data_IF_420080077198
#
_entry.id   IF_420080077198
#
_cell.length_a   1.000
_cell.length_b   1.000
_cell.length_c   1.000
_cell.angle_alpha   90.00
_cell.angle_beta   90.00
_cell.angle_gamma   90.00
#
_symmetry.space_group_name_H-M   'P 1'
#
loop_
_entity.id
_entity.type
_entity.pdbx_description
1 polymer ?
#
# COMPACT_ATOMS: atom_id res chain seq x y z
N UNK A 1 -14.86 2.72 17.66
CA UNK A 1 -13.80 2.61 16.16
C UNK A 1 -13.27 4.11 16.60
N UNK A 2 -13.08 5.33 16.68
CA UNK A 2 -12.31 6.62 16.77
C UNK A 2 -11.24 6.15 17.90
N UNK A 3 -11.31 5.28 18.78
CA UNK A 3 -10.33 4.92 19.78
C UNK A 3 -9.30 3.89 19.27
N UNK A 4 -10.15 2.88 18.55
CA UNK A 4 -9.01 2.04 17.68
C UNK A 4 -8.43 2.27 16.53
N UNK A 5 -8.80 3.25 15.52
CA UNK A 5 -8.24 3.57 14.77
C UNK A 5 -7.06 4.72 15.28
N UNK A 6 -6.99 5.59 16.32
CA UNK A 6 -6.44 6.42 17.39
C UNK A 6 -5.36 5.75 17.65
N UNK A 7 -5.32 4.45 18.18
CA UNK A 7 -4.27 3.02 18.68
C UNK A 7 -3.84 2.89 17.60
N UNK A 8 -4.19 2.31 16.94
CA UNK A 8 -3.75 1.92 15.27
C UNK A 8 -2.21 2.49 14.88
N UNK A 9 -2.94 3.79 14.35
CA UNK A 9 -2.26 5.04 14.13
C UNK A 9 -0.75 5.41 14.78
N UNK A 10 -1.01 5.58 16.50
CA UNK A 10 -0.12 5.92 17.07
C UNK A 10 1.14 4.70 17.44
N UNK A 11 0.28 2.86 17.20
CA UNK A 11 1.39 2.31 16.93
C UNK A 11 2.10 2.27 16.05
N UNK A 12 1.64 2.75 14.75
CA UNK A 12 2.32 2.80 13.49
C UNK A 12 3.41 3.67 13.66
N UNK A 13 2.88 4.93 14.06
CA UNK A 13 3.57 6.17 13.98
C UNK A 13 5.37 6.09 14.54
N UNK A 14 5.21 5.42 15.48
CA UNK A 14 6.77 5.18 16.17
C UNK A 14 7.98 4.76 14.55
N UNK A 15 7.35 3.92 13.84
CA UNK A 15 8.12 3.05 13.00
C UNK A 15 8.03 4.19 11.54
N UNK A 16 6.65 4.59 11.44
CA UNK A 16 6.69 5.31 10.70
C UNK A 16 7.56 6.89 10.26
N UNK A 17 7.45 7.21 11.78
CA UNK A 17 8.26 8.25 11.79
C UNK A 17 10.19 8.25 11.46
N UNK A 18 10.66 6.95 11.50
CA UNK A 18 11.80 6.61 10.98
C UNK A 18 11.81 6.80 9.76
N UNK A 19 10.94 5.58 9.40
CA UNK A 19 10.98 5.56 7.66
C UNK A 19 10.94 7.04 7.08
N UNK A 20 9.98 7.63 7.38
CA UNK A 20 9.48 8.89 7.46
C UNK A 20 10.82 10.01 6.73
N UNK A 21 12.17 9.93 8.01
CA UNK A 21 12.82 10.25 8.16
C UNK A 21 14.27 10.04 6.98
N UNK A 22 14.26 8.44 7.13
CA UNK A 22 14.66 7.65 5.68
C UNK A 22 14.07 8.06 4.15
N UNK A 23 12.89 8.21 4.40
CA UNK A 23 12.60 8.33 3.03
C UNK A 23 12.68 10.42 2.95
N UNK A 24 12.67 10.89 3.33
CA UNK A 24 12.98 12.37 3.12
C UNK A 24 14.56 12.25 3.06
N UNK A 25 15.88 12.04 3.82
CA UNK A 25 16.88 11.85 2.83
C UNK A 25 16.97 11.14 1.56
N UNK A 26 16.29 10.00 1.18
CA UNK A 26 16.53 9.51 0.18
C UNK A 26 15.50 10.64 -1.28
N UNK A 27 14.70 11.33 -0.81
CA UNK A 27 13.57 12.08 -1.63
C UNK A 27 14.89 13.19 -2.00
N UNK A 28 15.72 14.04 -0.79
CA UNK A 28 16.81 14.64 -0.91
C UNK A 28 17.70 13.92 -2.22
N UNK A 29 18.11 12.66 -2.11
CA UNK A 29 18.98 12.07 -2.60
C UNK A 29 18.55 11.86 -4.20
N UNK A 30 17.42 11.59 -4.68
CA UNK A 30 16.90 11.10 -5.62
C UNK A 30 16.88 12.44 -6.75
N UNK A 31 16.21 13.35 -5.60
CA UNK A 31 16.01 14.62 -6.32
C UNK A 31 17.20 15.32 -6.69
N UNK A 32 18.37 15.06 -6.36
CA UNK A 32 19.65 15.57 -6.99
C UNK A 32 20.59 14.91 -7.80
N UNK A 33 20.17 13.70 -7.82
CA UNK A 33 20.80 12.44 -8.62
C UNK A 33 19.87 12.61 -10.09
N UNK A 34 18.74 12.99 -10.18
CA UNK A 34 17.52 12.84 -11.18
C UNK A 34 17.97 12.68 -12.86
N UNK A 35 18.82 14.37 -13.08
CA UNK A 35 19.62 14.48 -14.11
C UNK A 35 20.60 13.43 -14.57
N UNK A 36 20.46 12.34 -13.73
CA UNK A 36 21.88 11.02 -13.83
C UNK A 36 21.23 10.19 -14.16
N UNK A 37 20.08 9.51 -13.15
CA UNK A 37 19.21 8.70 -13.48
C UNK A 37 17.95 8.62 -12.97
N UNK A 38 17.27 8.75 -14.01
CA UNK A 38 15.55 9.48 -14.26
C UNK A 38 14.91 8.05 -13.43
N UNK A 39 15.17 7.17 -13.77
CA UNK A 39 14.58 5.60 -13.03
C UNK A 39 14.78 5.69 -11.52
N UNK A 40 15.47 6.63 -10.78
CA UNK A 40 15.62 6.50 -8.77
C UNK A 40 14.46 7.24 -8.85
N UNK A 41 13.98 7.94 -9.42
CA UNK A 41 12.64 8.71 -9.15
C UNK A 41 11.28 7.85 -9.06
N UNK A 42 11.18 7.06 -9.75
CA UNK A 42 10.21 5.81 -10.27
C UNK A 42 10.40 4.33 -8.86
N UNK A 43 11.53 4.41 -8.54
CA UNK A 43 11.20 3.94 -7.56
C UNK A 43 11.30 4.61 -6.28
N UNK A 44 11.77 5.45 -5.96
CA UNK A 44 11.36 6.37 -5.07
C UNK A 44 9.65 6.45 -4.53
N UNK A 45 9.01 6.64 -5.49
CA UNK A 45 7.68 7.10 -5.58
C UNK A 45 6.80 5.73 -4.96
N UNK A 46 7.10 3.93 -5.77
CA UNK A 46 7.21 2.62 -5.48
C UNK A 46 7.14 2.73 -3.94
N UNK A 47 8.13 2.81 -3.43
CA UNK A 47 9.09 2.68 -2.14
C UNK A 47 8.06 3.34 -0.93
N UNK A 48 7.92 4.89 -2.10
CA UNK A 48 7.27 5.62 -0.46
C UNK A 48 5.55 4.58 -0.60
N UNK A 49 4.68 4.62 -1.57
CA UNK A 49 3.81 3.95 -1.14
C UNK A 49 3.77 2.88 -0.48
N UNK A 50 4.38 1.89 -1.23
CA UNK A 50 4.67 0.40 -0.50
C UNK A 50 4.47 0.51 0.81
N UNK A 51 5.76 1.21 0.99
CA UNK A 51 6.73 1.48 2.36
C UNK A 51 5.78 1.88 3.47
N UNK A 52 5.07 2.94 3.20
CA UNK A 52 3.88 3.99 4.33
C UNK A 52 3.12 2.35 4.48
N UNK A 53 2.35 1.48 3.47
CA UNK A 53 1.67 0.62 3.56
C UNK A 53 1.91 -0.57 4.51
N UNK A 54 3.36 -0.98 4.34
CA UNK A 54 3.79 -2.15 4.90
C UNK A 54 4.30 -1.53 6.43
N UNK A 55 4.44 -0.48 6.85
CA UNK A 55 4.60 -0.26 8.28
C UNK A 55 3.34 -0.03 8.63
N UNK A 56 2.21 -0.24 7.93
CA UNK A 56 0.71 -0.37 8.71
C UNK A 56 0.75 -2.10 8.91
N UNK A 57 1.35 -2.69 8.71
CA UNK A 57 1.08 -3.96 8.41
C UNK A 57 2.34 -4.61 9.53
N UNK A 58 3.35 -4.05 9.43
CA UNK A 58 4.33 -3.97 10.65
C UNK A 58 3.81 -3.85 12.01
N UNK A 59 2.99 -2.95 12.26
CA UNK A 59 2.28 -2.80 13.85
C UNK A 59 1.63 -3.75 14.33
N UNK A 60 0.51 -4.62 13.32
CA UNK A 60 0.32 -5.74 13.68
C UNK A 60 0.98 -6.69 14.53
N UNK A 61 2.36 -7.19 13.78
CA UNK A 61 3.45 -7.86 14.48
C UNK A 61 3.29 -7.15 15.92
N UNK A 62 3.56 -5.63 15.98
CA UNK A 62 3.78 -5.34 17.41
C UNK A 62 2.81 -6.13 18.42
N UNK A 63 1.59 -5.70 18.02
CA UNK A 63 0.52 -6.31 19.03
C UNK A 63 0.49 -7.67 18.92
N UNK A 64 0.59 -8.46 17.87
CA UNK A 64 0.49 -9.61 17.96
C UNK A 64 1.72 -10.11 19.37
N UNK A 65 3.12 -9.56 19.34
CA UNK A 65 4.08 -10.07 20.21
C UNK A 65 4.09 -9.46 21.81
N UNK A 66 3.16 -8.62 21.94
CA UNK A 66 2.78 -7.69 23.14
C UNK A 66 1.24 -8.52 23.66
N UNK A 67 0.51 -9.43 23.23
CA UNK A 67 -0.25 -10.36 23.12
C UNK A 67 -1.80 -9.29 23.64
N UNK A 68 -1.58 -7.98 23.11
CA UNK A 68 -2.38 -7.08 22.43
C UNK A 68 -3.58 -7.37 22.12
N UNK A 69 -3.87 -8.17 20.94
CA UNK A 69 -4.72 -8.79 20.30
C UNK A 69 -5.71 -9.12 20.77
N UNK A 70 -5.08 -10.18 22.45
CA UNK A 70 -6.23 -10.90 23.42
C UNK A 70 -6.74 -9.67 24.01
N UNK A 71 -6.12 -8.49 24.55
CA UNK A 71 -6.86 -7.60 25.21
C UNK A 71 -7.87 -6.70 24.40
N UNK A 72 -7.77 -6.76 23.70
CA UNK A 72 -8.65 -6.43 22.61
C UNK A 72 -9.88 -7.12 23.04
N UNK A 73 -10.09 -8.48 22.76
CA UNK A 73 -11.07 -8.81 22.97
C UNK A 73 -12.01 -9.21 24.05
N UNK A 74 -11.08 -8.81 25.04
CA UNK A 74 -11.73 -8.25 26.51
C UNK A 74 -12.67 -6.71 26.55
N UNK A 75 -12.37 -5.92 25.56
CA UNK A 75 -13.46 -4.62 25.64
C UNK A 75 -14.71 -5.20 24.42
N UNK A 76 -16.06 -4.11 24.95
CA UNK A 76 -16.80 -4.42 24.66
C UNK A 76 -16.90 -3.73 23.18
N UNK A 77 -16.21 -4.17 22.05
CA UNK A 77 -16.00 -3.71 20.67
C UNK A 77 -16.37 -4.88 20.13
N UNK A 78 -17.05 -4.71 18.81
CA UNK A 78 -17.60 -5.71 17.52
C UNK A 78 -16.15 -6.48 16.71
N UNK A 79 -16.11 -7.39 16.69
CA UNK A 79 -15.03 -8.09 16.26
C UNK A 79 -14.31 -7.35 14.63
N UNK A 80 -15.52 -7.28 14.11
CA UNK A 80 -15.48 -6.21 12.97
C UNK A 80 -15.16 -4.91 12.54
N UNK A 81 -15.25 -4.45 13.96
CA UNK A 81 -14.92 -2.85 14.00
C UNK A 81 -13.27 -3.18 14.45
N UNK A 82 -12.75 -3.88 15.05
CA UNK A 82 -11.07 -4.01 14.59
C UNK A 82 -10.59 -4.38 13.57
N UNK A 83 -11.19 -5.15 13.10
CA UNK A 83 -10.64 -5.70 11.43
C UNK A 83 -10.71 -4.31 10.60
N UNK A 84 -11.97 -3.75 10.48
CA UNK A 84 -12.10 -2.23 9.64
C UNK A 84 -11.45 -1.03 9.99
N UNK A 85 -10.49 -1.39 11.42
CA UNK A 85 -9.81 -0.45 12.09
C UNK A 85 -8.61 -0.12 11.44
N UNK A 86 -8.43 -1.96 11.43
CA UNK A 86 -6.35 -1.91 10.43
C UNK A 86 -7.01 -1.34 8.98
N UNK A 87 -8.13 -1.57 8.18
CA UNK A 87 -7.90 -1.66 6.92
C UNK A 87 -7.93 -0.22 6.80
N UNK A 88 -8.60 0.40 7.66
CA UNK A 88 -8.59 1.76 7.57
C UNK A 88 -7.33 2.43 7.81
N UNK A 89 -6.76 2.16 8.81
CA UNK A 89 -5.28 2.60 9.59
C UNK A 89 -3.71 2.28 8.18
N UNK A 90 -4.29 1.11 6.95
CA UNK A 90 -3.41 0.91 6.14
C UNK A 90 -3.79 2.11 4.77
N UNK A 91 -5.27 2.21 5.10
CA UNK A 91 -5.23 3.60 3.57
C UNK A 91 -4.92 4.74 4.17
N UNK A 92 -4.87 5.08 5.11
CA UNK A 92 -3.87 6.42 5.42
C UNK A 92 -2.95 6.41 5.31
N UNK A 93 -2.16 5.17 5.96
CA UNK A 93 -0.84 4.86 6.13
C UNK A 93 -0.90 5.43 4.08
N UNK A 94 -1.23 4.39 3.37
CA UNK A 94 -1.09 4.53 1.90
C UNK A 94 -1.23 6.17 1.56
N UNK A 95 -1.96 6.91 1.57
CA UNK A 95 -2.12 8.29 1.80
C UNK A 95 -1.46 9.05 2.26
N UNK A 96 -0.48 8.76 3.15
CA UNK A 96 1.15 9.20 3.35
C UNK A 96 1.56 9.38 2.65
N UNK A 97 1.89 7.58 2.16
CA UNK A 97 3.09 7.38 1.21
C UNK A 97 2.95 8.37 -0.49
N UNK A 98 1.62 8.25 -0.76
CA UNK A 98 0.71 9.03 -1.78
C UNK A 98 1.61 10.49 -1.99
N UNK A 99 1.57 11.05 -0.41
CA UNK A 99 1.82 12.79 -0.48
C UNK A 99 3.34 12.63 -0.46
N UNK A 100 4.30 11.83 -0.09
CA UNK A 100 5.48 11.47 -0.15
C UNK A 100 6.16 11.49 -1.78
N UNK A 101 5.25 10.65 -2.68
CA UNK A 101 5.68 10.26 -3.87
C UNK A 101 5.27 11.42 -4.52
N UNK A 102 4.32 11.92 -4.41
CA UNK A 102 3.86 13.59 -5.05
C UNK A 102 5.31 14.47 -4.82
N UNK A 103 5.27 14.48 -3.48
CA UNK A 103 6.33 15.87 -3.17
C UNK A 103 7.84 15.88 -4.04
N UNK A 104 7.55 14.50 -3.88
CA UNK A 104 9.05 13.73 -4.60
C UNK A 104 9.39 14.64 -6.48
N UNK A 105 8.29 13.62 -6.67
CA UNK A 105 7.64 14.44 -8.28
C UNK A 105 8.01 15.74 -8.36
N UNK A 106 7.21 16.44 -7.42
CA UNK A 106 7.04 18.23 -7.66
C UNK A 106 8.15 18.38 -7.06
N UNK A 107 9.28 18.18 -6.63
CA UNK A 107 10.63 19.08 -6.27
C UNK A 107 11.22 18.40 -7.24
N UNK A 108 11.25 17.08 -8.18
CA UNK A 108 12.25 16.81 -8.96
C UNK A 108 11.67 17.73 -10.33
N UNK A 109 10.59 17.52 -10.82
CA UNK A 109 9.33 18.96 -11.68
C UNK A 109 9.82 20.28 -11.60
N UNK A 110 10.05 21.04 -10.29
CA UNK A 110 10.27 21.74 -10.36
C UNK A 110 11.95 22.46 -10.38
N UNK A 111 12.90 21.66 -10.04
CA UNK A 111 14.34 21.67 -9.77
C UNK A 111 15.01 21.57 -11.21
N UNK A 112 14.27 20.19 -12.45
CA UNK A 112 15.08 19.66 -13.31
C UNK A 112 14.32 19.70 -14.53
N UNK A 113 13.28 19.48 -14.87
CA UNK A 113 11.93 19.88 -15.43
C UNK A 113 11.19 18.60 -15.38
N UNK A 114 10.25 18.14 -15.95
CA UNK A 114 9.43 17.03 -16.47
C UNK A 114 10.56 15.88 -16.79
N UNK A 115 10.35 14.84 -15.51
CA UNK A 115 11.02 13.86 -15.84
C UNK A 115 11.06 12.62 -17.24
N UNK A 116 9.42 12.77 -17.19
CA UNK A 116 9.21 11.58 -17.66
C UNK A 116 8.60 12.10 -19.28
N UNK A 117 8.84 11.11 -20.44
CA UNK A 117 8.27 11.63 -21.63
C UNK A 117 6.68 12.49 -21.95
N UNK A 118 6.20 11.73 -21.26
CA UNK A 118 4.53 12.05 -21.01
C UNK A 118 3.58 12.06 -19.47
N UNK A 119 3.07 12.97 -19.48
CA UNK A 119 1.99 13.50 -18.01
C UNK A 119 1.48 12.16 -17.40
N UNK A 120 1.42 10.92 -18.78
CA UNK A 120 0.30 9.97 -18.24
C UNK A 120 1.57 9.13 -17.48
N UNK A 121 2.76 8.49 -17.75
CA UNK A 121 3.55 8.31 -16.66
C UNK A 121 3.62 8.55 -15.44
N UNK A 122 3.38 9.66 -14.89
CA UNK A 122 3.14 9.98 -13.26
C UNK A 122 1.62 9.16 -13.05
N UNK A 123 0.73 9.85 -13.74
CA UNK A 123 -0.34 9.11 -13.45
C UNK A 123 -0.44 7.47 -13.53
N UNK A 124 0.12 6.69 -13.88
CA UNK A 124 -0.12 5.57 -14.25
C UNK A 124 1.64 4.62 -13.22
N UNK A 125 2.17 5.48 -12.59
CA UNK A 125 3.10 5.10 -11.40
C UNK A 125 2.39 5.00 -10.16
N UNK A 126 1.56 5.92 -10.10
CA UNK A 126 0.33 6.51 -8.97
C UNK A 126 -0.41 5.29 -8.91
N UNK A 127 -1.26 5.16 -10.43
CA UNK A 127 -1.74 3.88 -10.31
C UNK A 127 -1.08 2.29 -10.03
N UNK A 128 0.23 2.07 -10.41
CA UNK A 128 0.81 1.10 -9.78
C UNK A 128 1.29 0.92 -8.50
N UNK A 129 1.40 2.17 -8.30
CA UNK A 129 2.19 1.82 -7.01
C UNK A 129 0.64 1.67 -5.72
N UNK A 130 -0.40 2.47 -5.61
CA UNK A 130 -1.85 2.39 -5.31
C UNK A 130 -2.18 0.58 -5.21
N UNK A 131 -2.22 0.34 -6.48
CA UNK A 131 -2.67 -1.34 -6.93
C UNK A 131 -1.86 -2.27 -6.31
N UNK A 132 -0.30 -2.04 -6.35
CA UNK A 132 0.24 -2.75 -5.60
C UNK A 132 0.14 -2.88 -4.18
N UNK A 133 0.06 -2.12 -3.42
CA UNK A 133 -0.56 -1.74 -2.20
C UNK A 133 -1.76 -2.28 -1.76
N UNK A 134 -2.80 -1.95 -2.47
CA UNK A 134 -4.24 -2.28 -2.18
C UNK A 134 -4.20 -4.07 -2.27
N UNK A 135 -4.02 -4.39 -3.68
CA UNK A 135 -3.65 -5.90 -3.67
C UNK A 135 -3.37 -6.47 -2.52
N UNK A 136 -1.65 -6.02 -2.38
CA UNK A 136 -0.92 -6.51 -1.09
C UNK A 136 -2.05 -6.75 0.33
N UNK A 137 -2.33 -5.10 0.79
CA UNK A 137 -2.78 -4.99 1.45
C UNK A 137 -4.33 -6.20 1.50
N UNK A 138 -5.38 -6.50 0.86
CA UNK A 138 -6.25 -7.18 0.21
C UNK A 138 -5.93 -8.78 0.19
N UNK A 139 -4.82 -9.01 0.32
CA UNK A 139 -4.54 -10.54 0.15
C UNK A 139 -4.02 -10.78 1.92
N UNK A 140 -3.28 -9.77 2.48
CA UNK A 140 -2.61 -9.65 3.54
C UNK A 140 -3.19 -10.04 5.10
N UNK A 141 -4.33 -9.53 4.74
CA UNK A 141 -5.10 -9.33 5.65
C UNK A 141 -5.82 -10.89 6.10
N UNK A 142 -6.34 -11.48 5.00
CA UNK A 142 -7.21 -12.66 5.32
C UNK A 142 -6.05 -13.76 5.64
N UNK A 143 -4.69 -13.60 4.76
CA UNK A 143 -3.83 -14.77 5.20
C UNK A 143 -3.73 -14.62 6.69
N UNK A 144 -3.39 -13.47 7.38
CA UNK A 144 -2.67 -12.95 8.49
C UNK A 144 -3.69 -13.85 9.30
N UNK A 145 -4.82 -13.95 9.24
CA UNK A 145 -6.09 -14.33 10.56
C UNK A 145 -6.06 -15.99 9.99
N UNK A 146 -6.02 -16.47 8.83
CA UNK A 146 -6.18 -17.80 8.30
C UNK A 146 -4.75 -18.50 8.94
N UNK A 147 -3.65 -18.20 8.54
CA UNK A 147 -2.60 -18.64 9.18
C UNK A 147 -2.08 -18.58 10.33
N UNK A 148 -2.14 -17.38 11.42
CA UNK A 148 -1.69 -17.49 12.00
C UNK A 148 -0.26 -16.27 12.71
N UNK A 149 -0.22 -15.84 13.93
CA UNK A 149 0.84 -14.63 13.98
C UNK A 149 2.27 -15.44 13.97
N UNK A 150 2.10 -16.15 13.89
CA UNK A 150 3.79 -17.03 13.85
C UNK A 150 4.27 -16.71 12.08
N UNK A 151 3.38 -16.52 11.47
CA UNK A 151 4.11 -17.35 9.97
C UNK A 151 3.94 -15.74 8.94
N UNK A 152 3.83 -14.56 10.13
CA UNK A 152 3.35 -13.09 9.38
C UNK A 152 4.44 -12.40 8.34
N UNK A 153 5.24 -13.08 8.33
CA UNK A 153 6.59 -12.56 7.28
C UNK A 153 6.35 -13.23 6.39
N UNK A 154 5.97 -14.97 6.31
CA UNK A 154 6.08 -15.25 4.92
C UNK A 154 4.84 -14.46 4.24
N UNK A 155 3.74 -14.58 4.96
CA UNK A 155 2.00 -13.99 4.50
C UNK A 155 2.92 -12.88 3.38
N UNK A 156 3.38 -11.72 4.58
CA UNK A 156 3.84 -10.42 3.92
C UNK A 156 4.22 -10.47 2.63
N UNK A 157 5.19 -10.85 2.53
CA UNK A 157 6.21 -11.13 1.40
C UNK A 157 5.65 -12.36 0.50
N UNK A 158 4.60 -13.17 0.48
CA UNK A 158 3.97 -13.48 -0.35
C UNK A 158 2.81 -12.62 -0.88
N UNK A 159 2.01 -11.98 -0.10
CA UNK A 159 1.01 -10.90 -0.28
C UNK A 159 1.60 -9.90 -1.47
N UNK A 160 2.94 -9.87 -0.79
CA UNK A 160 3.48 -8.42 -1.88
C UNK A 160 3.84 -8.73 -3.23
N UNK A 161 4.19 -9.95 -3.61
CA UNK A 161 4.76 -10.81 -4.12
C UNK A 161 3.97 -11.04 -5.58
N UNK A 162 2.26 -11.12 -4.93
CA UNK A 162 0.93 -11.56 -5.66
C UNK A 162 0.48 -10.35 -6.40
N UNK A 163 0.68 -9.54 -5.30
CA UNK A 163 0.39 -7.36 -5.43
C UNK A 163 1.31 -7.30 -6.76
N UNK A 164 2.34 -7.50 -6.59
CA UNK A 164 3.29 -6.99 -8.12
C UNK A 164 2.68 -8.13 -8.71
N UNK A 165 2.62 -9.12 -8.79
CA UNK A 165 1.71 -10.20 -9.94
C UNK A 165 0.90 -10.00 -10.60
N UNK A 166 -0.34 -9.91 -9.82
CA UNK A 166 -1.13 -9.23 -9.97
C UNK A 166 -1.61 -7.78 -11.05
N UNK A 167 -0.37 -6.99 -10.38
CA UNK A 167 -0.52 -5.36 -11.37
C UNK A 167 -0.16 -6.13 -12.48
N UNK A 168 1.13 -6.29 -12.41
CA UNK A 168 1.90 -7.17 -14.06
C UNK A 168 0.97 -7.91 -14.29
N UNK A 169 0.11 -8.70 -14.14
CA UNK A 169 -0.62 -9.66 -15.21
C UNK A 169 -2.01 -8.96 -15.76
N UNK A 170 -2.38 -7.99 -15.13
CA UNK A 170 -3.38 -6.74 -15.49
C UNK A 170 -2.79 -5.56 -16.39
N UNK A 171 -1.44 -5.40 -16.21
CA UNK A 171 -1.24 -4.47 -17.27
C UNK A 171 -0.77 -5.47 -18.72
N UNK A 172 -0.18 -6.52 -18.08
CA UNK A 172 0.26 -7.46 -19.96
C UNK A 172 -1.28 -7.30 -20.36
N UNK A 173 -2.13 -8.06 -19.60
CA UNK A 173 -3.54 -8.26 -20.46
C UNK A 173 -4.03 -7.09 -20.93
N UNK A 174 -3.93 -5.39 -20.14
CA UNK A 174 -4.27 -4.32 -20.96
C UNK A 174 -3.47 -4.21 -22.30
N UNK A 175 -2.15 -4.60 -22.41
CA UNK A 175 -1.68 -4.53 -23.63
C UNK A 175 -1.97 -5.35 -24.57
N UNK A 176 -2.50 -6.62 -24.50
CA UNK A 176 -3.20 -7.46 -25.12
C UNK A 176 -4.39 -6.88 -25.82
N UNK A 177 -5.12 -6.31 -25.22
CA UNK A 177 -6.45 -5.92 -25.98
C UNK A 177 -6.49 -4.29 -25.87
N UNK A 178 -5.20 -3.80 -25.78
CA UNK A 178 -4.98 -2.32 -26.81
C UNK A 178 -4.09 -2.60 -27.41
N UNK A 179 -3.83 -2.26 -28.97
CA UNK A 179 -2.95 -2.34 -29.99
C UNK A 179 -2.37 -1.07 -29.26
N UNK A 180 -1.05 -1.49 -29.82
CA UNK A 180 -0.15 -0.58 -29.60
C UNK A 180 0.28 0.72 -31.30
N UNK A 181 0.50 1.49 -30.48
CA UNK A 181 0.31 3.05 -29.84
C UNK A 181 -0.93 3.41 -29.17
N UNK A 182 -0.48 2.99 -27.62
CA UNK A 182 -1.82 3.30 -26.79
C UNK A 182 -1.94 5.05 -26.63
N UNK A 183 -3.71 5.31 -27.13
CA UNK A 183 -4.06 6.63 -27.01
C UNK A 183 -3.85 6.86 -25.58
N UNK A 184 -3.38 8.58 -25.11
CA UNK A 184 -3.78 8.31 -23.74
C UNK A 184 -5.33 8.32 -22.99
N UNK A 185 -6.48 8.53 -23.68
CA UNK A 185 -7.52 7.71 -23.81
C UNK A 185 -7.56 6.74 -23.19
N UNK A 186 -6.91 5.71 -23.58
CA UNK A 186 -6.36 3.76 -22.99
C UNK A 186 -5.86 3.93 -22.17
N UNK A 187 -4.38 4.61 -21.97
CA UNK A 187 -3.88 4.57 -20.84
C UNK A 187 -4.27 4.87 -19.45
N UNK A 188 -5.29 6.04 -19.32
CA UNK A 188 -6.01 6.78 -18.29
C UNK A 188 -7.29 5.38 -18.13
N UNK A 189 -8.15 4.94 -19.05
CA UNK A 189 -8.92 3.59 -18.79
C UNK A 189 -8.54 2.59 -18.11
N UNK A 190 -6.93 2.14 -19.12
CA UNK A 190 -6.22 0.77 -18.37
C UNK A 190 -5.83 1.30 -16.97
N UNK A 191 -5.48 2.17 -16.29
CA UNK A 191 -5.29 2.65 -14.92
C UNK A 191 -6.48 2.53 -14.29
N UNK A 192 -7.17 3.28 -14.49
CA UNK A 192 -8.87 3.19 -14.21
C UNK A 192 -9.24 1.44 -13.61
N UNK A 193 -9.10 0.90 -14.60
CA UNK A 193 -9.67 -0.67 -14.43
C UNK A 193 -8.61 -1.37 -13.31
N UNK A 194 -7.16 -1.30 -13.69
CA UNK A 194 -6.33 -1.38 -12.44
C UNK A 194 -6.34 -1.23 -11.04
N UNK A 195 -7.30 0.36 -10.87
CA UNK A 195 -7.80 0.71 -9.69
C UNK A 195 -8.77 0.58 -9.20
N UNK A 196 -9.84 0.36 -10.18
CA UNK A 196 -10.86 -0.83 -9.63
C UNK A 196 -10.98 -2.53 -9.26
N UNK A 197 -10.09 -2.51 -9.87
CA UNK A 197 -9.69 -3.98 -9.76
C UNK A 197 -8.79 -4.18 -8.50
N UNK A 198 -7.94 -3.58 -7.86
CA UNK A 198 -7.36 -3.15 -6.72
C UNK A 198 -8.37 -2.98 -5.47
N UNK A 199 -9.02 -2.11 -5.40
CA UNK A 199 -10.20 -1.57 -4.77
C UNK A 199 -11.20 -2.45 -4.34
N UNK A 200 -11.63 -2.88 -5.19
CA UNK A 200 -12.35 -3.88 -5.49
C UNK A 200 -12.36 -5.42 -4.03
N UNK A 201 -11.23 -5.67 -4.46
CA UNK A 201 -10.52 -6.73 -4.24
C UNK A 201 -10.05 -6.36 -2.51
N UNK A 202 -9.47 -5.41 -2.14
CA UNK A 202 -9.82 -5.01 -1.07
C UNK A 202 -10.38 -4.31 0.20
N UNK A 203 -11.89 -4.08 -0.83
CA UNK A 203 -13.03 -3.83 -0.59
C UNK A 203 -13.82 -5.51 -0.08
N UNK A 204 -14.18 -6.15 -0.78
CA UNK A 204 -14.41 -7.70 -0.66
C UNK A 204 -13.27 -8.53 0.32
N UNK A 205 -12.01 -8.08 0.93
CA UNK A 205 -11.33 -8.80 1.50
C UNK A 205 -11.30 -8.25 3.12
N UNK A 206 -12.20 -6.77 3.27
CA UNK A 206 -12.62 -6.78 4.83
C UNK A 206 -13.72 -7.47 5.47
N UNK A 207 -14.94 -7.82 4.36
CA UNK A 207 -15.57 -8.68 5.37
C UNK A 207 -15.48 -10.34 5.52
N UNK A 208 -14.60 -10.28 4.20
CA UNK A 208 -13.76 -11.97 4.29
C UNK A 208 -12.79 -12.31 5.51
N UNK A 209 -11.88 -11.12 5.59
CA UNK A 209 -11.06 -10.73 7.13
C UNK A 209 -12.40 -10.94 8.14
N UNK A 210 -13.54 -10.21 8.19
CA UNK A 210 -14.12 -10.14 9.47
C UNK A 210 -14.64 -11.16 9.78
N UNK A 211 -15.00 -12.18 8.66
CA UNK A 211 -15.46 -13.48 9.02
C UNK A 211 -14.73 -14.63 9.87
N UNK A 212 -13.38 -14.44 8.68
CA UNK A 212 -12.76 -15.14 9.56
C UNK A 212 -12.33 -15.15 10.78
N UNK A 213 -12.18 -13.99 10.85
CA UNK A 213 -11.41 -13.07 12.89
C UNK A 213 -12.90 -13.81 13.86
N UNK A 214 -14.29 -13.96 13.27
CA UNK A 214 -15.34 -14.37 13.94
C UNK A 214 -15.52 -15.78 14.09
N UNK A 215 -14.73 -16.57 13.24
CA UNK A 215 -14.80 -17.84 13.74
C UNK A 215 -13.50 -18.32 14.54
N UNK A 216 -12.38 -17.54 14.23
CA UNK A 216 -11.46 -18.25 15.09
C UNK A 216 -11.86 -18.12 16.63
N UNK A 217 -11.46 -19.56 17.38
CA UNK A 217 -11.70 -19.39 18.54
C UNK A 217 -10.70 -19.39 19.44
N UNK A 218 -10.06 -18.46 20.52
CA UNK A 218 -9.10 -18.37 20.91
C UNK A 218 -9.06 -18.45 22.71
#
# INVERSE_FOLDING_TARGET
MKGLLKNNFYATLSNAKVFAAIMLLLGVFVVAMDNKIPSLIIGYMLLAMIGFSLNSIASLRKESATKWSKYKLTTPVKRSAIVQSYFLSFLLWLIVGMVFAGIGVALSIMLHGFPFDKDTDVFMLFVIGIGISLFMGGIFFPLFYIGGEERNEVFLVISLLCGIGLVMGLTTLLNTLFPAPMTTMQIILGGAIIFACALLIFVISCPVTAYVYHKREY
#
